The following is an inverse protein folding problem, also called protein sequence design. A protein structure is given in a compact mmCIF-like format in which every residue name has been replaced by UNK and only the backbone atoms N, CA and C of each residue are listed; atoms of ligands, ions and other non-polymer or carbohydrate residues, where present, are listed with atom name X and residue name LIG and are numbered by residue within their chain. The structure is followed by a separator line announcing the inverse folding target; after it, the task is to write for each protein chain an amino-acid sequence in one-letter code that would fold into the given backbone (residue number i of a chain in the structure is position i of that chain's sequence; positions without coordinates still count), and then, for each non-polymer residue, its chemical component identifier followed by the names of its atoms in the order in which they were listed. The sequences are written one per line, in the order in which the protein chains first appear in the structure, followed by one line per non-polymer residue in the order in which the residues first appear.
data_IF_561320491136
#
_entry.id   IF_561320491136
#
_cell.length_a   1.000
_cell.length_b   1.000
_cell.length_c   1.000
_cell.angle_alpha   90.00
_cell.angle_beta   90.00
_cell.angle_gamma   90.00
#
_symmetry.space_group_name_H-M   'P 1'
#
loop_
_entity.id
_entity.type
_entity.pdbx_description
1 polymer ?
#
# COMPACT_ATOMS: atom_id res chain seq x y z
N UNK A 1 -5.24 -43.09 19.81
CA UNK A 1 -4.52 -42.23 19.08
C UNK A 1 -5.69 -41.24 18.53
N UNK A 2 -5.82 -39.92 18.69
CA UNK A 2 -7.00 -39.44 17.63
C UNK A 2 -5.87 -38.92 16.82
N UNK A 3 -7.03 -38.95 15.05
CA UNK A 3 -6.42 -38.34 14.22
C UNK A 3 -6.28 -37.14 14.15
N UNK A 4 -4.84 -36.84 14.15
CA UNK A 4 -4.59 -35.10 13.99
C UNK A 4 -5.01 -34.28 12.55
N UNK A 5 -6.26 -34.07 12.75
CA UNK A 5 -6.79 -32.87 11.70
C UNK A 5 -5.64 -32.23 11.00
N UNK A 6 -5.68 -32.23 9.67
CA UNK A 6 -4.82 -31.02 8.95
C UNK A 6 -5.04 -29.76 9.44
N UNK A 7 -4.36 -29.44 10.25
CA UNK A 7 -4.62 -27.99 10.62
C UNK A 7 -3.86 -27.31 9.21
N UNK A 8 -5.05 -26.42 8.78
CA UNK A 8 -4.77 -25.20 7.64
C UNK A 8 -3.77 -24.01 7.58
N UNK A 9 -2.51 -24.74 8.68
CA UNK A 9 -1.40 -23.34 8.80
C UNK A 9 -1.05 -22.67 7.57
N UNK A 10 -0.48 -23.23 6.70
CA UNK A 10 -0.07 -22.07 5.66
C UNK A 10 -0.95 -21.24 5.32
N UNK A 11 -2.65 -21.49 4.57
CA UNK A 11 -3.84 -21.02 4.40
C UNK A 11 -3.97 -19.71 5.28
N UNK A 12 -3.54 -20.53 6.65
CA UNK A 12 -4.45 -19.48 7.76
C UNK A 12 -3.45 -18.37 7.97
N UNK A 13 -1.77 -18.62 7.52
CA UNK A 13 -0.97 -17.84 7.75
C UNK A 13 -0.87 -16.38 6.62
N UNK A 14 -1.03 -16.87 5.44
CA UNK A 14 -1.94 -16.33 4.33
C UNK A 14 -3.08 -15.35 4.35
N UNK A 15 -3.74 -16.26 5.01
CA UNK A 15 -5.43 -15.13 5.35
C UNK A 15 -4.78 -14.12 6.62
N UNK A 16 -4.52 -14.71 7.64
CA UNK A 16 -3.96 -13.77 8.52
C UNK A 16 -3.40 -12.25 8.11
N UNK A 17 -2.16 -12.32 7.23
CA UNK A 17 -1.84 -11.50 6.87
C UNK A 17 -1.82 -10.70 5.76
N UNK A 18 -2.80 -11.16 5.12
CA UNK A 18 -4.24 -11.00 4.13
C UNK A 18 -5.25 -9.55 4.49
N UNK A 19 -5.25 -10.36 5.43
CA UNK A 19 -6.14 -9.48 6.59
C UNK A 19 -5.63 -8.53 7.19
N UNK A 20 -4.52 -8.63 7.78
CA UNK A 20 -3.67 -7.37 8.22
C UNK A 20 -3.08 -6.26 7.15
N UNK A 21 -3.31 -6.73 5.94
CA UNK A 21 -2.92 -5.51 5.16
C UNK A 21 -4.08 -5.18 4.47
N UNK A 22 -5.19 -5.64 4.78
CA UNK A 22 -6.78 -5.10 4.38
C UNK A 22 -6.90 -3.57 5.26
N UNK A 23 -6.90 -4.61 6.91
CA UNK A 23 -6.66 -3.25 7.84
C UNK A 23 -5.90 -2.50 7.76
N UNK A 24 -4.71 -2.28 7.17
CA UNK A 24 -3.51 -1.45 7.35
C UNK A 24 -3.84 -0.50 6.28
N UNK A 25 -4.53 -0.61 5.40
CA UNK A 25 -5.09 -0.27 4.32
C UNK A 25 -6.51 0.89 4.75
N UNK A 26 -6.99 0.19 5.33
CA UNK A 26 -8.56 0.79 6.09
C UNK A 26 -7.85 1.90 6.69
N UNK A 27 -6.60 1.60 8.15
CA UNK A 27 -6.85 2.63 8.76
C UNK A 27 -5.78 3.89 7.80
N UNK A 28 -4.87 3.14 7.28
CA UNK A 28 -4.65 4.72 6.33
C UNK A 28 -5.64 5.27 5.59
N UNK A 29 -6.43 4.76 4.93
CA UNK A 29 -7.35 5.35 4.08
C UNK A 29 -8.42 6.33 4.96
N UNK A 30 -8.48 5.59 5.62
CA UNK A 30 -9.53 6.61 6.80
C UNK A 30 -8.81 7.77 7.55
N UNK A 31 -7.29 7.35 7.90
CA UNK A 31 -6.66 8.24 8.27
C UNK A 31 -6.62 9.38 7.42
N UNK A 32 -6.28 9.15 6.41
CA UNK A 32 -6.29 10.42 5.38
C UNK A 32 -7.84 11.02 5.14
N UNK A 33 -8.59 10.45 4.81
CA UNK A 33 -9.77 11.12 5.29
C UNK A 33 -10.08 12.08 5.77
N UNK A 34 -10.29 11.41 7.07
CA UNK A 34 -10.47 12.14 8.60
C UNK A 34 -9.50 13.57 8.28
N UNK A 35 -8.05 12.93 8.05
CA UNK A 35 -7.29 14.24 7.77
C UNK A 35 -7.78 15.44 6.51
N UNK A 36 -8.27 15.44 5.82
CA UNK A 36 -9.17 15.98 4.67
C UNK A 36 -10.26 16.47 5.59
N UNK A 37 -10.90 15.96 6.14
CA UNK A 37 -12.59 16.34 6.64
C UNK A 37 -12.12 17.51 7.96
N UNK A 38 -11.35 17.20 8.67
CA UNK A 38 -11.04 17.95 9.65
C UNK A 38 -9.42 18.98 9.30
N UNK A 39 -9.21 19.27 7.90
CA UNK A 39 -8.84 20.49 7.68
C UNK A 39 -8.85 21.94 8.29
N UNK A 40 -7.81 22.36 9.01
CA UNK A 40 -8.03 23.77 9.35
C UNK A 40 -9.15 24.95 8.18
N UNK A 41 -9.99 25.45 8.28
CA UNK A 41 -10.14 26.18 7.93
C UNK A 41 -9.51 27.50 7.29
N UNK A 42 -9.58 28.31 6.10
CA UNK A 42 -9.19 29.58 5.38
C UNK A 42 -10.09 30.43 5.85
N UNK A 43 -9.61 31.44 6.70
CA UNK A 43 -10.46 32.56 7.35
C UNK A 43 -9.87 33.94 6.49
N UNK A 44 -8.95 33.95 6.27
CA UNK A 44 -8.03 35.56 5.47
C UNK A 44 -8.32 35.43 3.83
N UNK A 45 -9.37 36.08 3.57
CA UNK A 45 -9.47 36.03 2.21
C UNK A 45 -8.70 37.72 2.17
N UNK A 46 -7.73 37.51 1.87
CA UNK A 46 -7.54 39.29 1.45
C UNK A 46 -7.83 39.28 -0.58
N UNK A 47 -8.74 40.03 -0.92
CA UNK A 47 -9.46 40.46 -1.75
C UNK A 47 -8.75 40.78 -3.02
N UNK A 48 -7.27 40.89 -2.79
CA UNK A 48 -6.49 41.45 -4.24
C UNK A 48 -5.94 39.88 -4.91
N UNK A 49 -6.45 38.72 -4.35
CA UNK A 49 -5.46 37.54 -4.81
C UNK A 49 -6.68 36.35 -5.22
N UNK A 50 -6.98 36.20 -6.36
CA UNK A 50 -8.24 35.62 -7.23
C UNK A 50 -7.17 34.42 -7.58
N UNK A 51 -6.21 33.51 -7.41
CA UNK A 51 -5.74 32.61 -7.61
C UNK A 51 -5.77 31.60 -7.11
N UNK A 52 -6.09 32.07 -5.34
CA UNK A 52 -5.93 30.46 -4.16
C UNK A 52 -7.45 30.91 -3.75
N UNK A 53 -8.53 31.06 -3.90
CA UNK A 53 -9.50 31.35 -3.21
C UNK A 53 -10.38 29.87 -2.92
N UNK A 54 -9.80 29.42 -1.66
CA UNK A 54 -10.37 27.92 -1.05
C UNK A 54 -10.45 28.49 -0.01
N UNK A 55 -11.71 27.27 0.58
CA UNK A 55 -11.97 28.15 2.24
C UNK A 55 -11.61 26.65 3.13
N UNK A 56 -10.59 25.81 2.94
CA UNK A 56 -10.53 24.78 3.30
C UNK A 56 -8.94 24.64 2.52
N UNK A 57 -8.01 24.19 3.91
CA UNK A 57 -6.64 24.01 3.48
C UNK A 57 -6.10 22.79 1.90
N UNK A 58 -7.14 21.71 2.33
CA UNK A 58 -6.99 20.59 1.35
C UNK A 58 -6.95 21.09 -0.08
N UNK A 59 -8.04 22.01 -0.64
CA UNK A 59 -7.75 21.86 -1.81
C UNK A 59 -7.29 23.12 -2.26
N UNK A 60 -6.71 24.33 -1.28
CA UNK A 60 -5.61 25.42 -1.31
C UNK A 60 -4.36 24.60 -2.17
N UNK A 61 -3.75 23.60 -0.88
CA UNK A 61 -2.31 22.81 -1.35
C UNK A 61 -2.31 21.42 -2.27
N UNK A 62 -3.26 21.26 -2.76
CA UNK A 62 -3.67 20.39 -3.86
C UNK A 62 -3.21 21.04 -5.32
N UNK A 63 -3.83 22.68 -5.56
CA UNK A 63 -2.82 23.50 -6.36
C UNK A 63 -1.43 23.70 -6.21
N UNK A 64 -0.61 23.75 -7.19
CA UNK A 64 0.71 23.80 -7.65
C UNK A 64 1.18 25.17 -7.21
N UNK A 65 0.02 25.89 -7.93
CA UNK A 65 0.24 27.40 -7.54
C UNK A 65 0.44 28.29 -6.25
N UNK A 66 -0.46 27.24 -5.38
CA UNK A 66 -1.19 27.84 -4.08
C UNK A 66 -0.62 27.01 -3.00
N UNK A 67 -0.21 27.60 -1.81
CA UNK A 67 0.15 27.31 -0.38
C UNK A 67 -0.15 27.52 0.86
N UNK A 68 -0.42 26.68 2.05
CA UNK A 68 -1.07 26.97 3.01
C UNK A 68 -0.31 27.26 4.18
N UNK A 69 -0.48 29.01 4.61
CA UNK A 69 0.44 29.40 5.74
C UNK A 69 -0.56 29.73 6.75
N UNK A 70 -0.52 28.88 8.07
CA UNK A 70 -0.91 29.00 9.35
C UNK A 70 -0.32 28.84 10.52
N UNK A 71 -0.85 28.92 11.78
CA UNK A 71 -0.24 29.46 13.24
C UNK A 71 0.17 28.04 14.10
N UNK A 72 1.06 28.15 14.35
CA UNK A 72 1.75 26.91 14.81
C UNK A 72 1.12 26.28 16.45
N UNK A 73 0.63 27.74 17.07
CA UNK A 73 0.35 27.02 18.49
C UNK A 73 -0.88 26.20 18.63
N UNK A 74 -1.58 26.05 17.89
CA UNK A 74 -3.09 24.74 18.08
C UNK A 74 -3.58 24.13 16.14
N UNK A 75 -3.22 23.09 16.75
CA UNK A 75 -3.73 22.09 15.05
C UNK A 75 -4.99 22.49 14.52
N UNK A 76 -6.18 23.64 15.54
CA UNK A 76 -7.37 23.90 14.57
C UNK A 76 -6.86 25.71 14.43
N UNK A 77 -5.93 26.01 13.92
CA UNK A 77 -5.57 27.16 13.95
C UNK A 77 -6.03 27.97 12.35
N UNK A 78 -6.74 28.88 12.55
CA UNK A 78 -6.79 29.58 11.22
C UNK A 78 -6.08 29.69 10.21
N UNK A 79 -5.57 29.41 9.08
CA UNK A 79 -4.61 29.88 8.02
C UNK A 79 -5.64 30.81 7.10
N UNK A 80 -4.10 31.41 6.14
CA UNK A 80 -4.91 31.41 4.24
C UNK A 80 -4.35 31.10 3.51
N UNK A 81 -4.93 30.83 2.46
CA UNK A 81 -4.02 30.19 1.08
C UNK A 81 -3.48 31.06 0.13
N UNK A 82 -2.17 31.02 -0.28
CA UNK A 82 -1.60 32.66 -0.70
C UNK A 82 -1.09 31.56 -2.12
N UNK A 83 -0.52 32.29 -2.78
CA UNK A 83 -0.09 31.37 -3.89
C UNK A 83 1.73 31.62 -3.79
N UNK A 84 1.93 30.05 -4.43
CA UNK A 84 3.49 30.28 -5.10
C UNK A 84 3.95 30.85 -5.95
N UNK A 85 5.34 31.25 -5.90
CA UNK A 85 6.33 31.73 -6.94
C UNK A 85 6.93 30.75 -7.18
N UNK A 86 7.14 30.12 -8.38
CA UNK A 86 8.32 29.13 -9.31
C UNK A 86 9.50 28.78 -9.37
N UNK A 87 10.46 30.14 -8.80
CA UNK A 87 11.81 30.29 -8.32
C UNK A 87 12.05 29.63 -7.12
N UNK A 88 10.96 29.78 -6.10
CA UNK A 88 11.96 28.80 -4.78
C UNK A 88 10.48 28.16 -3.68
N UNK A 89 10.36 26.77 -4.34
CA UNK A 89 8.55 26.20 -3.83
C UNK A 89 9.50 26.21 -2.05
N UNK A 90 10.14 26.39 -1.79
CA UNK A 90 10.78 26.32 0.07
C UNK A 90 10.85 27.83 0.31
N UNK A 91 10.52 28.74 -0.12
CA UNK A 91 10.53 30.36 0.19
C UNK A 91 9.38 30.84 -0.54
N UNK A 92 8.26 30.75 0.37
CA UNK A 92 7.08 32.22 0.08
C UNK A 92 7.01 32.77 -0.99
N UNK A 93 5.33 32.74 -1.30
CA UNK A 93 4.70 34.13 -1.89
C UNK A 93 5.87 35.29 -1.85
N UNK A 94 5.50 36.51 -3.29
CA UNK A 94 5.75 36.63 -3.49
C UNK A 94 6.56 38.21 -2.54
N UNK A 95 7.81 38.29 -2.56
CA UNK A 95 9.09 39.06 -1.62
C UNK A 95 8.59 40.52 -2.24
N UNK A 96 7.98 40.85 -3.65
CA UNK A 96 7.81 42.02 -4.30
C UNK A 96 6.40 42.50 -4.29
N UNK A 97 5.31 41.62 -3.20
CA UNK A 97 3.69 41.87 -2.98
C UNK A 97 4.29 42.06 -1.28
N UNK A 98 4.38 43.45 -0.94
CA UNK A 98 4.43 44.24 0.16
C UNK A 98 3.03 44.71 0.39
N UNK A 99 1.52 44.36 0.21
CA UNK A 99 0.12 44.88 0.58
C UNK A 99 -0.01 43.47 0.75
N UNK A 100 0.24 42.94 1.14
CA UNK A 100 -0.46 41.66 2.07
C UNK A 100 0.12 41.55 3.70
N UNK A 101 -0.29 41.66 4.50
CA UNK A 101 0.06 41.66 6.18
C UNK A 101 0.17 39.71 6.47
N UNK A 102 -0.63 38.95 5.70
CA UNK A 102 -0.10 37.76 5.94
C UNK A 102 0.75 37.25 4.89
N UNK A 103 1.10 37.55 3.64
CA UNK A 103 2.12 36.92 3.03
C UNK A 103 3.22 37.11 3.61
N UNK A 104 3.81 38.57 3.55
CA UNK A 104 5.11 38.97 4.87
C UNK A 104 5.33 38.17 5.86
N UNK A 105 4.49 38.17 6.62
CA UNK A 105 4.71 37.28 8.29
C UNK A 105 4.69 36.03 8.32
N UNK A 106 4.87 35.11 6.68
CA UNK A 106 4.79 34.19 5.98
C UNK A 106 6.56 34.38 5.74
N UNK A 107 6.71 35.14 4.86
CA UNK A 107 8.18 35.30 4.37
C UNK A 107 9.14 35.47 5.00
N UNK A 108 9.08 36.08 6.26
CA UNK A 108 10.24 36.41 7.28
C UNK A 108 10.90 35.90 7.78
N UNK A 109 12.11 35.65 7.76
CA UNK A 109 12.87 34.27 8.26
C UNK A 109 14.21 34.80 9.07
N UNK A 110 13.62 36.34 9.58
CA UNK A 110 15.12 37.31 10.41
C UNK A 110 14.42 37.93 11.20
N UNK A 111 13.62 37.63 12.23
CA UNK A 111 13.96 38.66 13.25
C UNK A 111 14.35 37.71 14.91
N UNK A 112 15.07 37.55 15.60
CA UNK A 112 14.96 36.50 16.53
C UNK A 112 14.18 36.53 17.98
N UNK A 113 13.21 37.39 17.88
CA UNK A 113 12.69 37.74 19.40
C UNK A 113 11.11 37.71 19.61
N UNK A 114 10.09 37.10 18.30
CA UNK A 114 8.89 36.78 18.21
C UNK A 114 7.94 35.87 17.33
N UNK A 115 9.45 35.41 15.89
CA UNK A 115 8.25 35.15 14.75
C UNK A 115 8.73 33.52 14.81
N UNK A 116 8.40 33.13 15.36
CA UNK A 116 8.27 31.51 15.00
C UNK A 116 6.84 30.80 15.20
N UNK A 117 5.59 31.93 15.07
CA UNK A 117 4.68 31.48 14.86
C UNK A 117 3.92 30.87 13.78
N UNK A 118 3.80 31.75 12.31
CA UNK A 118 3.80 31.45 11.45
C UNK A 118 4.38 30.25 10.68
N UNK A 119 4.19 28.78 9.81
CA UNK A 119 4.80 27.66 9.81
C UNK A 119 4.04 27.88 7.79
N UNK A 120 4.97 27.50 6.97
CA UNK A 120 4.24 27.24 5.39
C UNK A 120 4.42 25.72 5.30
N UNK A 121 3.55 25.46 4.80
CA UNK A 121 2.54 23.96 3.69
C UNK A 121 2.30 24.14 2.72
N UNK A 122 3.44 23.37 1.89
CA UNK A 122 2.91 23.59 0.50
C UNK A 122 2.49 22.32 -0.02
N UNK A 123 2.41 21.32 0.47
CA UNK A 123 1.92 19.99 0.01
C UNK A 123 1.08 19.37 1.30
N UNK A 124 0.61 19.75 2.24
CA UNK A 124 0.26 18.70 3.68
C UNK A 124 -0.65 20.00 4.18
N UNK A 125 -1.29 19.41 4.83
CA UNK A 125 -2.50 20.35 6.11
C UNK A 125 -2.09 20.10 7.42
N UNK A 126 -1.95 20.64 8.33
CA UNK A 126 -2.11 20.37 9.79
C UNK A 126 -3.36 19.78 10.47
N UNK A 127 -2.64 18.58 10.97
CA UNK A 127 -3.93 17.47 11.51
C UNK A 127 -3.80 16.78 12.84
N UNK A 128 -4.53 16.89 13.25
CA UNK A 128 -4.21 15.73 14.56
C UNK A 128 -4.55 14.46 14.34
N UNK A 129 -5.18 14.08 13.21
CA UNK A 129 -5.10 12.09 12.72
C UNK A 129 -3.90 12.17 12.15
N UNK A 130 -2.78 12.55 11.69
CA UNK A 130 -1.34 12.02 11.21
C UNK A 130 -0.97 11.05 12.39
N UNK A 131 -1.21 10.46 13.06
CA UNK A 131 -1.07 9.57 13.83
C UNK A 131 -1.30 8.02 13.30
N UNK A 132 -2.31 8.43 12.83
CA UNK A 132 -3.15 7.01 12.04
C UNK A 132 -2.05 7.18 10.58
N UNK A 133 -1.70 7.39 9.98
CA UNK A 133 -1.02 7.08 8.85
C UNK A 133 0.13 6.62 9.24
N UNK A 134 0.66 7.23 10.33
CA UNK A 134 2.51 6.11 10.95
C UNK A 134 1.65 4.97 11.52
N UNK A 135 0.78 4.91 12.17
CA UNK A 135 -0.35 3.74 12.45
C UNK A 135 -0.69 2.44 11.32
N UNK A 136 -0.65 3.12 11.00
CA UNK A 136 -1.40 2.22 9.11
C UNK A 136 -0.70 1.77 8.51
N UNK A 137 0.69 2.90 8.13
CA UNK A 137 2.18 2.18 7.64
C UNK A 137 2.33 0.96 8.62
N UNK A 138 2.84 0.86 10.06
CA UNK A 138 3.68 0.32 10.77
C UNK A 138 2.77 -1.02 10.42
N UNK A 139 1.20 -0.88 10.70
CA UNK A 139 0.67 -2.18 10.76
C UNK A 139 0.65 -3.01 9.13
N UNK A 140 1.15 -2.07 8.37
CA UNK A 140 1.40 -2.55 6.68
C UNK A 140 2.43 -3.39 6.96
N UNK A 141 3.43 -2.68 6.88
CA UNK A 141 4.88 -2.94 7.10
C UNK A 141 4.96 -4.54 8.20
N UNK A 142 4.39 -4.12 9.14
CA UNK A 142 4.16 -5.22 10.67
C UNK A 142 3.44 -6.89 9.72
N UNK A 143 2.69 -6.26 9.09
CA UNK A 143 1.24 -7.73 8.37
C UNK A 143 2.24 -8.01 6.96
N UNK A 144 3.07 -7.55 6.26
CA UNK A 144 3.90 -7.44 4.97
C UNK A 144 4.86 -8.90 5.40
N UNK A 145 5.78 -8.26 6.18
CA UNK A 145 6.79 -8.54 6.52
C UNK A 145 6.85 -10.67 6.45
N UNK A 146 6.02 -11.12 7.53
CA UNK A 146 6.12 -12.52 7.50
C UNK A 146 5.42 -13.78 6.71
N UNK A 147 4.48 -12.67 5.88
CA UNK A 147 3.64 -13.33 4.98
C UNK A 147 4.16 -13.03 3.23
N UNK A 148 3.35 -11.90 3.03
CA UNK A 148 3.22 -11.57 1.53
C UNK A 148 4.67 -11.30 1.12
N UNK A 149 5.47 -10.76 2.15
CA UNK A 149 7.10 -11.02 1.63
C UNK A 149 7.55 -12.00 1.38
N UNK A 150 7.90 -13.05 2.39
CA UNK A 150 8.55 -14.26 1.43
C UNK A 150 7.72 -15.36 0.98
N UNK A 151 6.38 -15.28 1.28
CA UNK A 151 5.39 -16.19 0.90
C UNK A 151 4.99 -16.64 -0.56
N UNK A 152 4.75 -15.75 -1.08
CA UNK A 152 5.22 -15.80 -2.38
C UNK A 152 6.09 -16.46 -3.37
N UNK A 153 7.12 -15.99 -2.82
CA UNK A 153 8.63 -16.90 -3.58
C UNK A 153 8.28 -18.27 -3.16
N UNK A 154 8.36 -18.93 -1.87
CA UNK A 154 8.15 -20.09 -1.33
C UNK A 154 7.54 -20.86 -1.92
N UNK A 155 5.82 -20.66 -1.98
CA UNK A 155 4.52 -21.22 -2.97
C UNK A 155 5.35 -21.38 -4.00
N UNK A 156 6.13 -20.05 -4.83
CA UNK A 156 6.36 -20.08 -6.18
C UNK A 156 7.41 -21.42 -6.59
N UNK A 157 8.06 -21.72 -5.30
CA UNK A 157 9.37 -22.64 -5.46
C UNK A 157 8.47 -24.35 -5.48
N UNK A 158 7.48 -24.58 -4.91
CA UNK A 158 7.05 -25.86 -4.23
C UNK A 158 5.44 -26.17 -5.33
N UNK A 159 5.06 -24.95 -5.92
CA UNK A 159 3.71 -25.57 -7.24
C UNK A 159 4.32 -26.14 -8.09
N UNK A 160 5.71 -26.00 -9.00
CA UNK A 160 6.37 -25.92 -10.25
C UNK A 160 7.27 -27.60 -10.18
N UNK A 161 6.48 -27.81 -11.21
CA UNK A 161 7.25 -29.80 -11.13
C UNK A 161 8.63 -28.89 -11.63
N UNK A 162 9.63 -29.96 -11.51
CA UNK A 162 11.20 -30.07 -11.83
C UNK A 162 11.42 -29.40 -13.14
N UNK A 163 10.90 -30.19 -13.91
CA UNK A 163 10.90 -30.19 -15.43
C UNK A 163 10.98 -28.60 -15.69
N UNK A 164 9.73 -27.77 -15.09
CA UNK A 164 9.16 -26.88 -15.66
C UNK A 164 10.01 -25.78 -14.63
N UNK A 165 10.15 -25.52 -13.49
CA UNK A 165 10.00 -24.96 -12.30
C UNK A 165 10.95 -23.64 -13.30
N UNK A 166 12.49 -23.84 -13.41
CA UNK A 166 12.89 -22.49 -13.90
C UNK A 166 12.37 -21.85 -14.83
N UNK A 167 11.23 -21.73 -15.69
CA UNK A 167 10.63 -21.28 -16.77
C UNK A 167 9.62 -20.54 -15.82
N UNK A 168 8.68 -21.07 -15.37
CA UNK A 168 7.64 -20.57 -14.41
C UNK A 168 8.20 -19.74 -13.26
N UNK A 169 9.34 -19.87 -12.40
CA UNK A 169 10.03 -19.00 -11.66
C UNK A 169 10.12 -17.47 -12.74
N UNK A 170 10.86 -17.61 -13.65
CA UNK A 170 11.05 -16.95 -14.39
C UNK A 170 10.01 -16.01 -14.98
N UNK A 171 9.45 -16.61 -15.11
CA UNK A 171 8.18 -15.44 -16.22
C UNK A 171 7.11 -15.21 -14.96
N UNK A 172 6.90 -15.62 -13.42
CA UNK A 172 6.31 -15.48 -12.27
C UNK A 172 6.89 -14.24 -11.77
N UNK A 173 8.10 -14.34 -11.74
CA UNK A 173 9.50 -13.01 -11.45
C UNK A 173 9.49 -12.35 -12.82
N UNK A 174 9.50 -11.93 -13.86
CA UNK A 174 8.87 -10.88 -14.50
C UNK A 174 7.87 -10.37 -14.30
N UNK A 175 6.25 -10.99 -14.06
CA UNK A 175 5.28 -10.13 -13.45
C UNK A 175 5.49 -9.62 -12.67
N UNK A 176 6.01 -10.27 -11.74
CA UNK A 176 6.02 -9.50 -10.51
C UNK A 176 6.70 -8.11 -10.35
N UNK A 177 8.03 -7.86 -10.85
CA UNK A 177 8.41 -6.39 -11.41
C UNK A 177 8.01 -5.94 -12.57
N UNK A 178 6.80 -6.20 -13.45
CA UNK A 178 6.42 -5.69 -14.22
C UNK A 178 5.26 -4.68 -13.54
N UNK A 179 4.48 -5.48 -12.13
CA UNK A 179 3.11 -4.99 -11.89
C UNK A 179 4.37 -4.01 -11.01
N UNK A 180 5.51 -4.20 -10.02
CA UNK A 180 6.03 -3.37 -9.24
C UNK A 180 6.20 -1.84 -10.05
N UNK A 181 6.47 -1.87 -11.29
CA UNK A 181 6.98 -0.50 -12.03
C UNK A 181 5.61 -0.20 -12.70
N UNK A 182 4.29 -0.73 -12.78
CA UNK A 182 3.56 -0.10 -12.93
C UNK A 182 2.84 0.42 -11.72
N UNK A 183 2.85 -0.14 -10.50
CA UNK A 183 2.13 0.57 -9.13
C UNK A 183 3.09 1.92 -9.04
N UNK A 184 4.59 1.76 -8.78
CA UNK A 184 5.42 2.94 -8.46
C UNK A 184 5.44 4.18 -9.37
N UNK A 185 4.88 3.85 -10.98
CA UNK A 185 4.72 5.09 -12.05
C UNK A 185 3.41 5.42 -11.40
N UNK A 186 2.37 4.42 -11.38
CA UNK A 186 0.69 5.09 -11.27
C UNK A 186 0.69 5.57 -9.86
N UNK A 187 1.52 5.71 -8.77
CA UNK A 187 0.95 5.40 -7.76
C UNK A 187 0.77 7.48 -7.33
N UNK A 188 1.89 8.43 -7.89
CA UNK A 188 1.69 9.39 -7.56
C UNK A 188 0.58 10.26 -8.31
N UNK A 189 0.83 9.58 -9.72
CA UNK A 189 -0.25 10.11 -10.13
C UNK A 189 -1.88 9.60 -9.82
N UNK A 190 -2.13 8.55 -9.10
CA UNK A 190 -3.29 8.11 -8.09
C UNK A 190 -3.79 9.10 -6.87
N UNK A 191 -2.69 9.40 -6.21
CA UNK A 191 -2.77 10.20 -5.71
C UNK A 191 -3.04 11.38 -5.64
N UNK A 192 -2.71 12.24 -7.26
CA UNK A 192 -2.98 13.69 -7.42
C UNK A 192 -4.41 13.47 -8.55
N UNK A 193 -4.88 12.25 -9.01
CA UNK A 193 -6.02 12.23 -9.81
C UNK A 193 -7.21 12.20 -8.78
N UNK A 194 -7.33 11.29 -8.18
CA UNK A 194 -8.42 10.59 -7.31
C UNK A 194 -8.82 11.11 -5.76
N UNK A 195 -7.45 11.38 -4.83
CA UNK A 195 -7.09 11.68 -3.68
C UNK A 195 -5.97 10.81 -2.86
N UNK A 196 -5.64 11.28 -1.67
CA UNK A 196 -4.87 10.19 -0.76
C UNK A 196 -5.75 9.37 -0.58
N UNK A 197 -6.45 9.31 0.30
CA UNK A 197 -7.54 8.47 0.85
C UNK A 197 -8.20 7.36 -0.40
N UNK A 198 -8.30 7.98 -1.42
CA UNK A 198 -9.21 7.02 -2.68
C UNK A 198 -8.29 6.38 -3.33
N UNK A 199 -6.53 6.39 -3.49
CA UNK A 199 -5.92 5.62 -3.53
C UNK A 199 -5.67 4.77 -2.79
N UNK A 200 -5.81 4.74 -1.47
CA UNK A 200 -5.72 3.69 -0.63
C UNK A 200 -6.98 3.06 -0.39
N UNK A 201 -7.87 3.09 -0.78
CA UNK A 201 -9.45 2.64 -0.64
C UNK A 201 -9.48 1.71 -1.96
N UNK A 202 -8.86 2.23 -3.14
CA UNK A 202 -8.46 1.60 -4.72
C UNK A 202 -7.94 0.49 -3.78
N UNK A 203 -6.22 0.40 -3.70
CA UNK A 203 -5.30 -0.81 -3.10
C UNK A 203 -6.18 -1.87 -2.45
N UNK A 204 -7.31 -1.22 -1.25
CA UNK A 204 -7.73 -2.09 -0.11
C UNK A 204 -8.63 -3.00 -1.28
N UNK A 205 -9.64 -2.52 -2.25
CA UNK A 205 -10.23 -3.21 -3.09
C UNK A 205 -9.32 -4.45 -4.16
N UNK A 206 -8.36 -3.73 -4.61
CA UNK A 206 -7.31 -4.34 -5.47
C UNK A 206 -6.89 -5.80 -4.05
N UNK A 207 -6.87 -5.52 -3.50
CA UNK A 207 -6.35 -6.59 -2.73
C UNK A 207 -7.49 -7.54 -1.97
N UNK A 208 -8.46 -6.86 -1.72
CA UNK A 208 -9.52 -7.80 -1.63
C UNK A 208 -9.93 -8.81 -2.45
N UNK A 209 -9.90 -8.33 -3.84
CA UNK A 209 -9.74 -8.77 -4.83
C UNK A 209 -8.91 -10.03 -5.22
N UNK A 210 -7.33 -9.66 -4.97
CA UNK A 210 -6.62 -10.62 -4.50
C UNK A 210 -6.49 -12.02 -3.62
N UNK A 211 -7.34 -11.49 -2.26
CA UNK A 211 -7.55 -12.54 -1.54
C UNK A 211 -8.05 -14.04 -1.85
N UNK A 212 -9.76 -12.76 -2.19
CA UNK A 212 -10.50 -13.83 -3.12
C UNK A 212 -10.86 -15.00 -4.04
N UNK A 213 -9.32 -14.34 -5.29
CA UNK A 213 -8.35 -15.11 -6.09
C UNK A 213 -7.89 -16.10 -5.61
N UNK A 214 -7.19 -16.01 -4.70
CA UNK A 214 -5.96 -16.77 -3.44
C UNK A 214 -6.74 -17.61 -3.01
N UNK A 215 -7.59 -17.34 -2.19
CA UNK A 215 -8.56 -18.33 -1.65
C UNK A 215 -9.54 -19.41 -2.56
N UNK A 216 -9.36 -19.17 -3.12
CA UNK A 216 -10.48 -20.19 -4.08
C UNK A 216 -9.30 -20.73 -5.53
N UNK A 217 -8.67 -20.04 -5.63
CA UNK A 217 -7.61 -20.68 -6.45
C UNK A 217 -6.19 -21.45 -6.44
N UNK A 218 -5.43 -20.94 -4.47
CA UNK A 218 -4.30 -21.50 -4.39
C UNK A 218 -5.13 -22.90 -3.47
N UNK A 219 -4.60 -24.36 -3.62
CA UNK A 219 -4.60 -25.34 -2.80
C UNK A 219 -3.74 -25.58 -1.92
N UNK A 220 -3.80 -25.65 -0.57
CA UNK A 220 -3.13 -25.94 0.08
C UNK A 220 -1.88 -26.82 0.09
N UNK A 221 -0.77 -26.42 0.02
CA UNK A 221 0.97 -26.86 -0.44
C UNK A 221 1.59 -27.55 1.23
N UNK A 222 1.13 -26.95 2.05
CA UNK A 222 2.26 -26.98 3.39
C UNK A 222 1.77 -29.02 3.43
N UNK A 223 2.86 -29.56 3.74
CA UNK A 223 2.88 -30.62 4.25
C UNK A 223 2.89 -31.68 3.59
N UNK A 224 3.06 -31.47 2.06
CA UNK A 224 2.94 -32.09 0.97
C UNK A 224 4.23 -32.22 0.46
N UNK A 225 4.46 -33.55 -0.16
CA UNK A 225 5.49 -33.79 -1.02
C UNK A 225 5.24 -33.20 -2.42
N UNK A 226 6.27 -32.95 -2.82
CA UNK A 226 6.59 -32.50 -4.08
C UNK A 226 5.92 -32.98 -4.88
N UNK A 227 5.67 -34.43 -4.96
CA UNK A 227 5.04 -35.33 -5.95
C UNK A 227 3.44 -35.17 -5.54
N UNK A 228 3.18 -35.40 -4.60
CA UNK A 228 2.21 -34.60 -3.87
C UNK A 228 1.14 -33.70 -4.41
N UNK A 229 1.65 -32.93 -4.19
CA UNK A 229 1.36 -31.25 -4.78
C UNK A 229 1.07 -31.43 -6.56
N UNK A 230 1.77 -32.10 -6.93
CA UNK A 230 2.38 -32.33 -8.87
C UNK A 230 0.76 -32.76 -9.02
N UNK A 231 0.53 -33.80 -8.24
CA UNK A 231 -0.92 -34.81 -8.24
C UNK A 231 -2.20 -34.10 -8.04
N UNK A 232 -1.90 -32.58 -7.62
CA UNK A 232 -3.08 -31.84 -7.13
C UNK A 232 -3.62 -30.64 -8.37
N UNK A 233 -2.34 -30.51 -9.04
CA UNK A 233 -2.28 -30.05 -10.58
C UNK A 233 -2.61 -30.64 -12.15
N UNK A 234 -2.92 -32.17 -11.96
CA UNK A 234 -3.04 -32.95 -12.59
C UNK A 234 -4.30 -33.07 -13.06
N UNK A 235 -4.83 -33.24 -14.66
CA UNK A 235 -6.24 -33.79 -14.62
C UNK A 235 -6.12 -35.34 -14.28
N UNK A 236 -7.63 -35.48 -13.91
CA UNK A 236 -7.85 -36.69 -13.82
C UNK A 236 -8.00 -37.23 -14.41
N UNK A 237 -7.89 -37.31 -15.80
CA UNK A 237 -7.34 -38.05 -16.85
C UNK A 237 -6.02 -38.89 -16.78
N UNK A 238 -4.87 -38.09 -16.33
CA UNK A 238 -3.49 -37.83 -15.74
C UNK A 238 -3.53 -38.79 -14.74
N UNK A 239 -3.70 -38.47 -14.03
CA UNK A 239 -3.69 -39.05 -12.28
C UNK A 239 -4.19 -40.77 -12.63
N UNK A 240 -4.99 -40.78 -12.95
CA UNK A 240 -5.96 -42.06 -13.33
C UNK A 240 -4.86 -42.89 -14.00
N UNK A 241 -3.92 -42.51 -14.96
CA UNK A 241 -3.11 -43.30 -16.00
C UNK A 241 -1.94 -43.38 -15.05
N UNK A 242 -1.21 -42.44 -14.17
CA UNK A 242 -0.51 -41.91 -13.63
C UNK A 242 0.01 -43.60 -12.16
N UNK A 243 -1.63 -43.62 -11.91
CA UNK A 243 -1.34 -44.63 -10.41
C UNK A 243 -1.78 -45.68 -11.08
N UNK A 244 -2.11 -45.89 -12.01
CA UNK A 244 -2.16 -47.00 -13.02
C UNK A 244 -0.52 -47.39 -13.67
N UNK A 245 0.12 -46.81 -14.12
CA UNK A 245 1.71 -46.95 -14.20
C UNK A 245 2.82 -47.54 -13.00
N UNK A 246 2.35 -46.86 -11.97
CA UNK A 246 2.79 -47.06 -10.44
C UNK A 246 2.29 -48.52 -10.21
N UNK A 247 1.43 -48.93 -10.65
CA UNK A 247 0.24 -50.12 -9.79
C UNK A 247 1.37 -50.84 -10.84
N UNK A 248 1.38 -51.01 -12.20
CA UNK A 248 2.16 -51.64 -12.58
C UNK A 248 3.75 -51.99 -12.20
N UNK A 249 4.04 -50.91 -12.36
CA UNK A 249 5.82 -50.71 -11.61
C UNK A 249 6.06 -51.51 -10.24
N UNK A 250 5.28 -50.59 -9.34
CA UNK A 250 5.58 -51.62 -8.42
C UNK A 250 5.20 -53.35 -8.33
N UNK A 251 3.97 -53.59 -9.67
CA UNK A 251 4.07 -55.26 -9.75
C UNK A 251 5.12 -56.29 -10.42
N UNK A 252 5.91 -55.35 -11.04
CA UNK A 252 6.93 -56.00 -12.05
C UNK A 252 8.20 -55.77 -11.19
N UNK A 253 8.51 -55.07 -10.16
CA UNK A 253 9.57 -54.71 -9.55
C UNK A 253 9.71 -54.71 -7.65
N UNK A 254 9.63 -56.02 -7.36
CA UNK A 254 9.29 -56.41 -5.97
C UNK A 254 10.09 -55.99 -5.22
N UNK A 255 11.36 -55.71 -5.26
CA UNK A 255 12.39 -54.41 -4.96
C UNK A 255 12.35 -53.36 -3.98
N UNK A 256 11.42 -52.66 -4.99
CA UNK A 256 10.91 -51.43 -4.27
C UNK A 256 9.68 -51.12 -3.10
N UNK A 257 9.12 -52.39 -3.00
CA UNK A 257 8.11 -52.20 -2.10
C UNK A 257 8.63 -52.30 -0.42
N UNK A 258 9.74 -51.89 -0.56
CA UNK A 258 10.78 -52.12 1.39
C UNK A 258 10.93 -50.21 1.19
N UNK A 259 11.19 -49.91 0.20
CA UNK A 259 11.56 -48.37 0.89
C UNK A 259 10.74 -47.41 1.03
N UNK A 260 10.24 -46.79 2.20
CA UNK A 260 9.03 -46.44 2.77
C UNK A 260 8.61 -45.29 2.41
N UNK A 261 7.22 -45.63 1.78
CA UNK A 261 6.15 -44.03 1.91
C UNK A 261 6.29 -43.78 3.33
#
# INVERSE_FOLDING_TARGET
MPESQPTHFATLYLESDCQSIIIALIVLAVGFQLSVIHTPPVSLNETLLSKCEYSKCDPCVRNKDCGFCYIKDNPTTTGSCLPVYSDHPERYADPNFQNGTVNFRCNETNYEHDMKYFTWADNYCPTEYSWMAVLGLALFVIGFAPGLGPMPWTVNSEIYPIWARGTAISISTAVNWIANLIVSFTFLSLLESITTYGTFYLFCGISVLGLIVLYFMLPETKNKTLEEVEQLFMSEEYRSQHKKYMTYEAKDNPAFAGEKL
#
